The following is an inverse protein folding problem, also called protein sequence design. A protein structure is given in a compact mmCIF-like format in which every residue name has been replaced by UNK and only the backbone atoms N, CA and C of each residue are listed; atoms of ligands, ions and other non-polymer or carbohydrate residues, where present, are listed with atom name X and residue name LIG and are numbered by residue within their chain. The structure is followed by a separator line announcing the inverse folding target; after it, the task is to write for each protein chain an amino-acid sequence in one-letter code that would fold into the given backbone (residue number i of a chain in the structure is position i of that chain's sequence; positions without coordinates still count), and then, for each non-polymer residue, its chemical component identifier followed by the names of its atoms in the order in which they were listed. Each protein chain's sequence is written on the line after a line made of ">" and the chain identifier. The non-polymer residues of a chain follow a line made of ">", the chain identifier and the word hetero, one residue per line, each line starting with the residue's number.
data_IF_867192733635
#
_entry.id   IF_867192733635
#
_cell.length_a   1.000
_cell.length_b   1.000
_cell.length_c   1.000
_cell.angle_alpha   90.00
_cell.angle_beta   90.00
_cell.angle_gamma   90.00
#
_symmetry.space_group_name_H-M   'P 1'
#
loop_
_entity.id
_entity.type
_entity.pdbx_description
1 polymer ?
#
# COMPACT_ATOMS: atom_id res chain seq x y z
N UNK A 1 33.23 28.69 -11.08
CA UNK A 1 33.34 27.73 -11.95
C UNK A 1 31.75 26.54 -11.90
N UNK A 2 31.80 26.65 -13.44
CA UNK A 2 30.74 26.30 -14.09
C UNK A 2 30.54 25.01 -13.82
N UNK A 3 28.98 24.35 -13.31
CA UNK A 3 28.69 23.59 -12.95
C UNK A 3 28.46 22.26 -14.49
N UNK A 4 29.80 21.44 -14.16
CA UNK A 4 30.27 20.53 -15.29
C UNK A 4 29.37 19.10 -14.86
N UNK A 5 28.54 19.13 -13.78
CA UNK A 5 27.49 18.31 -13.32
C UNK A 5 26.34 18.19 -14.23
N UNK A 6 25.84 19.31 -14.40
CA UNK A 6 24.58 19.70 -14.71
C UNK A 6 24.70 19.32 -16.43
N UNK A 7 26.01 19.85 -16.52
CA UNK A 7 26.32 19.43 -18.37
C UNK A 7 26.33 18.27 -18.77
N UNK A 8 27.16 17.59 -18.00
CA UNK A 8 27.40 15.72 -17.94
C UNK A 8 25.62 15.59 -18.12
N UNK A 9 24.73 15.59 -17.45
CA UNK A 9 23.59 15.04 -16.77
C UNK A 9 22.51 15.32 -18.33
N UNK A 10 22.91 16.28 -18.54
CA UNK A 10 21.99 17.06 -19.67
C UNK A 10 22.54 16.03 -21.11
N UNK A 11 23.56 15.93 -21.07
CA UNK A 11 24.40 15.13 -22.39
C UNK A 11 24.09 13.75 -22.10
N UNK A 12 23.85 12.86 -21.45
CA UNK A 12 23.61 11.68 -20.91
C UNK A 12 21.97 11.52 -21.08
N UNK A 13 20.98 12.41 -20.89
CA UNK A 13 19.81 12.82 -21.30
C UNK A 13 19.26 13.00 -23.06
N UNK A 14 20.10 13.59 -23.18
CA UNK A 14 19.84 13.70 -24.53
C UNK A 14 20.54 12.42 -25.40
N UNK A 15 21.38 11.53 -25.48
CA UNK A 15 22.15 10.62 -25.78
C UNK A 15 20.98 9.41 -25.61
N UNK A 16 20.39 9.21 -24.44
CA UNK A 16 19.24 8.38 -23.99
C UNK A 16 18.06 8.56 -25.25
N UNK A 17 18.21 9.77 -25.24
CA UNK A 17 16.35 10.35 -25.86
C UNK A 17 16.88 9.61 -27.34
N UNK A 18 18.00 9.69 -28.16
CA UNK A 18 18.52 9.34 -29.23
C UNK A 18 18.65 7.99 -29.84
N UNK A 19 18.02 6.81 -29.03
CA UNK A 19 18.59 5.59 -28.82
C UNK A 19 17.36 4.75 -29.31
N UNK A 20 15.27 5.66 -29.27
CA UNK A 20 14.61 5.10 -29.85
C UNK A 20 13.89 3.63 -29.11
N UNK A 21 14.47 3.46 -27.70
CA UNK A 21 14.29 2.87 -26.62
C UNK A 21 13.12 3.51 -25.74
N UNK A 22 11.84 3.33 -25.69
CA UNK A 22 10.85 3.90 -24.73
C UNK A 22 11.90 4.46 -23.27
N UNK A 23 11.53 5.06 -22.70
CA UNK A 23 12.17 5.57 -21.68
C UNK A 23 11.88 4.51 -20.25
N UNK A 24 12.92 3.62 -20.24
CA UNK A 24 12.45 2.99 -18.90
C UNK A 24 12.55 3.72 -18.08
N UNK A 25 11.19 3.80 -17.49
CA UNK A 25 10.57 4.51 -16.21
C UNK A 25 12.12 3.60 -15.23
N UNK A 26 12.81 4.84 -14.60
CA UNK A 26 13.45 4.67 -13.40
C UNK A 26 12.39 4.03 -12.48
N UNK A 27 12.57 2.94 -11.53
CA UNK A 27 11.83 2.64 -10.42
C UNK A 27 12.42 3.67 -9.57
N UNK A 28 10.75 4.01 -8.76
CA UNK A 28 11.48 5.09 -7.98
C UNK A 28 11.74 4.58 -6.24
N UNK A 29 12.15 4.97 -5.47
CA UNK A 29 12.83 4.56 -3.96
C UNK A 29 11.41 3.53 -3.41
N UNK A 30 10.28 4.42 -3.85
CA UNK A 30 8.82 3.95 -2.83
C UNK A 30 8.28 2.72 -3.91
N UNK A 31 8.42 2.70 -5.05
CA UNK A 31 7.76 1.42 -6.10
C UNK A 31 9.20 0.22 -5.65
N UNK A 32 10.44 0.14 -5.38
CA UNK A 32 11.09 -0.69 -5.46
C UNK A 32 10.94 -1.29 -3.87
N UNK A 33 10.28 -0.45 -2.87
CA UNK A 33 10.52 -0.34 -1.49
C UNK A 33 8.83 -1.05 -1.60
N UNK A 34 7.95 -0.64 -2.28
CA UNK A 34 6.46 -1.57 -1.97
C UNK A 34 6.68 -2.60 -2.82
N UNK A 35 7.49 -2.84 -4.06
CA UNK A 35 7.75 -4.37 -4.41
C UNK A 35 8.02 -5.13 -3.52
N UNK A 36 8.98 -4.75 -3.05
CA UNK A 36 9.75 -6.01 -1.72
C UNK A 36 8.93 -6.55 -0.45
N UNK A 37 7.86 -5.27 -0.30
CA UNK A 37 6.75 -5.38 0.63
C UNK A 37 5.42 -6.06 0.13
N UNK A 38 5.51 -6.37 -0.90
CA UNK A 38 4.41 -7.46 -1.97
C UNK A 38 4.92 -8.14 -2.07
N UNK A 39 6.23 -8.63 -2.74
CA UNK A 39 7.04 -10.22 -2.66
C UNK A 39 7.03 -10.55 -1.55
N UNK A 40 6.78 -10.18 -0.08
CA UNK A 40 7.65 -10.70 1.04
C UNK A 40 5.94 -10.87 1.71
N UNK A 41 4.75 -10.84 0.95
CA UNK A 41 3.61 -10.36 1.57
C UNK A 41 2.88 -12.11 2.07
N UNK A 42 2.74 -12.11 3.13
CA UNK A 42 2.45 -13.77 3.68
C UNK A 42 1.03 -13.41 4.21
N UNK A 43 0.14 -13.48 3.76
CA UNK A 43 -1.51 -13.06 4.14
C UNK A 43 -2.01 -14.70 4.57
N UNK A 44 -2.82 -14.32 5.52
CA UNK A 44 -4.10 -15.24 5.98
C UNK A 44 -4.65 -15.93 5.12
N UNK A 45 -5.42 -17.27 4.98
CA UNK A 45 -6.27 -17.54 4.04
C UNK A 45 -7.44 -16.87 3.56
N UNK A 46 -7.96 -16.01 4.89
CA UNK A 46 -8.88 -14.48 4.84
C UNK A 46 -9.23 -13.99 4.02
N UNK A 47 -7.46 -13.49 3.53
CA UNK A 47 -7.31 -12.16 3.08
C UNK A 47 -6.44 -12.48 1.63
N UNK A 48 -7.00 -11.87 0.81
CA UNK A 48 -6.67 -11.79 -0.94
C UNK A 48 -6.61 -10.66 -1.56
N UNK A 49 -5.34 -10.40 -2.02
CA UNK A 49 -4.89 -9.55 -3.11
C UNK A 49 -5.11 -9.34 -4.49
N UNK A 50 -5.36 -7.85 -4.67
CA UNK A 50 -5.84 -7.85 -6.30
C UNK A 50 -5.44 -6.58 -6.85
N UNK A 51 -5.09 -6.74 -8.04
CA UNK A 51 -4.83 -5.46 -8.98
C UNK A 51 -5.44 -5.23 -10.11
N UNK A 52 -6.39 -3.69 -9.85
CA UNK A 52 -7.93 -3.88 -10.48
C UNK A 52 -7.15 -3.23 -11.44
N UNK A 53 -6.25 -2.45 -11.59
CA UNK A 53 -5.86 -0.94 -12.86
C UNK A 53 -4.46 -1.86 -13.33
N UNK A 54 -4.22 -3.68 -13.29
CA UNK A 54 -3.54 -4.30 -14.28
C UNK A 54 -2.17 -4.69 -13.24
N UNK A 55 -1.34 -5.24 -13.95
CA UNK A 55 -0.41 -5.79 -13.28
C UNK A 55 1.08 -4.66 -13.03
N UNK A 56 0.84 -3.78 -14.05
CA UNK A 56 1.84 -2.76 -14.00
C UNK A 56 1.68 -1.60 -12.72
N UNK A 57 0.69 -0.96 -12.22
CA UNK A 57 0.11 -0.24 -11.04
C UNK A 57 -0.19 -1.07 -9.82
N UNK A 58 1.31 -1.29 -9.36
CA UNK A 58 1.23 -1.79 -8.11
C UNK A 58 1.28 -0.75 -6.76
N UNK A 59 1.49 0.69 -7.49
CA UNK A 59 1.06 1.32 -5.73
C UNK A 59 -0.56 1.58 -5.61
N UNK A 60 -1.10 1.05 -6.39
CA UNK A 60 -3.05 1.17 -6.36
C UNK A 60 -3.80 -0.44 -6.60
N UNK A 61 -3.68 -1.13 -5.04
CA UNK A 61 -4.23 -2.20 -5.54
C UNK A 61 -5.24 -2.47 -3.78
N UNK A 62 -5.82 -3.59 -4.05
CA UNK A 62 -7.05 -3.90 -3.29
C UNK A 62 -6.53 -4.89 -2.47
N UNK A 63 -7.34 -5.20 -0.87
CA UNK A 63 -7.17 -6.39 -0.57
C UNK A 63 -8.44 -6.63 0.18
N UNK A 64 -9.14 -7.94 0.10
CA UNK A 64 -10.57 -8.25 0.38
C UNK A 64 -10.00 -9.35 1.55
N UNK A 65 -10.78 -8.83 2.41
CA UNK A 65 -10.67 -9.65 4.13
C UNK A 65 -12.25 -10.08 4.40
N UNK A 66 -12.02 -11.44 3.82
CA UNK A 66 -13.34 -12.36 4.73
C UNK A 66 -12.85 -13.07 6.06
N UNK A 67 -13.58 -12.49 7.32
CA UNK A 67 -13.67 -13.03 8.10
C UNK A 67 -13.92 -14.22 8.56
N UNK A 68 -13.39 -15.61 9.18
CA UNK A 68 -13.96 -16.99 9.35
C UNK A 68 -14.34 -16.78 10.35
N UNK A 69 -14.31 -15.68 11.99
CA UNK A 69 -15.29 -16.00 13.18
C UNK A 69 -15.21 -14.30 13.49
N UNK A 70 -15.99 -14.21 14.35
CA UNK A 70 -15.76 -12.78 14.92
C UNK A 70 -17.75 -12.23 14.53
N UNK A 71 -17.85 -11.27 14.72
CA UNK A 71 -19.32 -10.75 14.11
C UNK A 71 -19.24 -10.54 12.88
N UNK A 72 -18.42 -10.04 12.02
CA UNK A 72 -18.51 -10.03 10.43
C UNK A 72 -18.35 -11.47 9.81
N UNK A 73 -17.90 -12.61 10.90
CA UNK A 73 -17.86 -13.77 9.92
C UNK A 73 -18.78 -13.76 8.70
N UNK A 74 -18.35 -14.74 7.08
CA UNK A 74 -19.28 -14.76 6.22
C UNK A 74 -19.28 -13.44 5.72
N UNK A 75 -18.92 -12.01 6.05
CA UNK A 75 -18.69 -10.84 5.70
C UNK A 75 -17.61 -11.03 4.57
N UNK A 76 -17.53 -10.10 3.18
CA UNK A 76 -16.73 -9.46 2.61
C UNK A 76 -16.39 -7.78 2.24
N UNK A 77 -15.28 -7.80 2.66
CA UNK A 77 -14.66 -5.94 3.10
C UNK A 77 -13.44 -5.62 1.75
N UNK A 78 -13.87 -5.16 1.09
CA UNK A 78 -12.38 -5.44 -0.17
C UNK A 78 -12.08 -3.17 0.98
N UNK A 79 -10.42 -3.53 0.77
CA UNK A 79 -9.76 -2.36 1.13
C UNK A 79 -9.17 -1.90 -0.01
N UNK A 80 -9.11 -0.29 -0.16
CA UNK A 80 -8.55 -0.02 -1.58
C UNK A 80 -6.75 0.68 -0.84
N UNK A 81 -5.87 -0.12 -1.32
CA UNK A 81 -4.67 0.81 -0.88
C UNK A 81 -4.08 1.69 -1.40
N UNK A 82 -3.84 3.12 -1.71
CA UNK A 82 -3.39 4.12 -2.63
C UNK A 82 -1.67 4.35 -1.83
N UNK A 83 -0.77 4.12 -2.85
CA UNK A 83 0.38 4.19 -1.94
C UNK A 83 1.41 5.47 -2.79
N UNK A 84 2.21 6.58 -2.23
CA UNK A 84 2.78 7.46 -2.50
C UNK A 84 3.87 7.33 -3.18
N UNK A 85 4.14 8.15 -3.87
CA UNK A 85 6.15 7.71 -4.50
C UNK A 85 7.04 8.22 -3.19
N UNK A 86 6.50 8.46 -1.93
CA UNK A 86 7.54 9.11 -0.84
C UNK A 86 7.34 8.34 -0.22
N UNK A 87 6.77 6.80 -0.44
CA UNK A 87 6.59 5.52 0.72
C UNK A 87 8.23 4.78 0.79
N UNK A 88 8.61 4.61 1.94
CA UNK A 88 7.70 4.68 3.46
C UNK A 88 8.02 5.53 4.01
N UNK A 89 8.24 6.80 3.91
CA UNK A 89 8.39 7.91 4.92
C UNK A 89 6.60 8.67 5.08
N UNK A 90 6.01 8.12 4.12
CA UNK A 90 4.41 8.14 4.34
C UNK A 90 3.82 7.15 4.28
N UNK A 91 2.90 6.68 5.15
CA UNK A 91 1.99 6.10 4.85
C UNK A 91 1.10 5.93 4.09
N UNK A 92 0.71 4.53 3.07
CA UNK A 92 -0.37 4.23 2.31
C UNK A 92 -1.76 4.67 2.73
N UNK A 93 -2.32 5.39 1.71
CA UNK A 93 -3.66 5.83 2.20
C UNK A 93 -4.88 4.47 1.56
N UNK A 94 -5.28 4.59 3.05
CA UNK A 94 -6.55 3.05 3.17
C UNK A 94 -8.14 3.49 3.43
N UNK A 95 -8.80 2.83 2.62
CA UNK A 95 -10.31 2.74 2.32
C UNK A 95 -10.97 2.05 2.33
N UNK A 96 -12.07 1.46 3.32
CA UNK A 96 -12.71 0.68 2.77
C UNK A 96 -13.90 0.96 1.92
N UNK A 97 -14.36 0.52 0.42
CA UNK A 97 -14.79 -0.06 -0.12
C UNK A 97 -16.41 -0.25 0.45
N UNK A 98 -16.40 -1.63 1.12
CA UNK A 98 -17.58 -2.41 1.41
C UNK A 98 -18.13 -1.17 2.72
N UNK A 99 -19.61 -0.43 2.45
CA UNK A 99 -19.85 -0.30 3.39
C UNK A 99 -20.24 -1.32 4.95
N UNK A 100 -19.66 -0.48 6.00
CA UNK A 100 -19.95 -1.66 7.28
C UNK A 100 -20.10 -0.63 8.27
N UNK A 101 -20.94 -1.00 9.54
CA UNK A 101 -21.17 -0.57 10.40
C UNK A 101 -20.33 -1.39 11.39
N UNK A 102 -18.82 -0.36 11.68
CA UNK A 102 -17.79 -0.66 12.43
C UNK A 102 -16.90 0.89 13.11
N UNK A 103 -16.68 0.60 14.03
CA UNK A 103 -16.56 1.55 15.52
C UNK A 103 -15.19 2.07 14.88
N UNK A 104 -13.96 1.77 14.29
CA UNK A 104 -13.21 2.49 13.32
C UNK A 104 -13.31 2.50 12.02
N UNK A 105 -14.56 2.70 11.70
CA UNK A 105 -14.56 2.90 10.01
C UNK A 105 -16.13 3.41 9.83
N UNK A 106 -15.67 5.04 9.01
CA UNK A 106 -16.62 5.64 8.66
C UNK A 106 -17.67 5.37 7.58
N UNK A 107 -18.57 6.08 7.37
CA UNK A 107 -19.81 5.54 6.26
C UNK A 107 -19.06 6.03 4.84
N UNK A 108 -18.07 7.30 4.81
CA UNK A 108 -17.16 7.18 3.85
C UNK A 108 -16.28 5.96 3.28
N UNK A 109 -16.08 5.07 4.33
CA UNK A 109 -14.57 4.03 4.35
C UNK A 109 -13.38 4.85 4.74
N UNK A 110 -13.70 6.05 5.55
CA UNK A 110 -12.19 5.64 5.94
C UNK A 110 -11.59 4.98 7.17
N UNK A 111 -10.93 4.62 7.40
CA UNK A 111 -9.79 3.65 8.68
C UNK A 111 -9.58 4.41 9.60
N UNK A 112 -9.91 4.43 10.68
CA UNK A 112 -8.97 5.13 12.47
C UNK A 112 -8.50 3.79 12.45
N UNK A 113 -6.80 3.71 12.14
CA UNK A 113 -5.77 2.88 12.93
C UNK A 113 -4.44 4.07 12.91
N UNK A 114 -3.86 4.35 14.37
CA UNK A 114 -3.04 4.67 15.04
C UNK A 114 -1.73 4.62 13.80
N UNK A 115 -1.55 3.46 13.44
CA UNK A 115 -0.64 3.08 12.31
C UNK A 115 -0.46 3.71 11.25
N UNK A 116 -1.75 4.09 10.61
CA UNK A 116 -2.13 4.69 9.51
C UNK A 116 -1.80 6.54 9.22
N UNK A 117 -1.34 6.60 10.58
CA UNK A 117 -1.27 8.25 11.39
C UNK A 117 -0.63 8.29 12.29
N UNK A 118 -0.21 8.80 13.15
CA UNK A 118 0.68 9.44 14.07
C UNK A 118 1.75 7.85 14.64
N UNK A 119 1.61 6.48 14.61
CA UNK A 119 2.17 5.64 14.80
C UNK A 119 2.94 5.12 13.54
N UNK A 120 2.85 5.66 11.97
CA UNK A 120 3.03 5.16 11.29
C UNK A 120 5.07 5.54 11.13
N UNK A 121 5.85 4.42 11.04
CA UNK A 121 7.04 4.70 11.12
C UNK A 121 7.78 3.75 9.55
N UNK A 122 8.79 4.59 8.97
CA UNK A 122 9.29 3.92 7.36
C UNK A 122 9.65 2.28 8.10
N UNK A 123 10.35 1.43 8.60
CA UNK A 123 10.19 0.52 9.23
C UNK A 123 8.67 -0.42 9.19
N UNK A 124 7.90 -0.05 9.26
CA UNK A 124 6.66 -0.96 9.11
C UNK A 124 6.65 -0.83 7.09
N UNK A 125 5.65 -1.86 7.17
CA UNK A 125 5.67 -2.76 5.67
C UNK A 125 3.96 -3.04 5.50
N UNK A 126 3.42 -2.98 4.16
CA UNK A 126 2.05 -3.57 4.07
C UNK A 126 1.48 -4.61 4.46
N UNK A 127 2.96 -5.76 5.18
CA UNK A 127 2.31 -7.00 5.73
C UNK A 127 1.97 -6.12 6.94
N UNK A 128 2.28 -5.53 7.82
CA UNK A 128 2.01 -4.62 9.24
C UNK A 128 0.84 -3.95 9.18
N UNK A 129 0.25 -3.57 7.80
CA UNK A 129 -1.38 -2.74 7.89
C UNK A 129 -1.96 -4.24 7.79
N UNK A 130 -1.70 -5.11 7.35
CA UNK A 130 -2.81 -5.95 6.94
C UNK A 130 -2.92 -7.07 8.23
N UNK A 131 -1.74 -7.65 8.56
CA UNK A 131 -1.61 -9.05 9.20
C UNK A 131 -0.48 -9.18 9.81
N UNK A 132 0.23 -8.12 10.66
CA UNK A 132 1.27 -7.58 11.58
C UNK A 132 1.27 -8.35 13.16
N UNK A 133 1.12 -6.94 13.73
CA UNK A 133 1.04 -7.79 15.33
C UNK A 133 -0.38 -7.75 15.69
N UNK A 134 -1.17 -8.69 16.96
CA UNK A 134 -2.33 -8.78 17.33
C UNK A 134 -3.50 -7.51 17.44
N UNK A 135 -2.54 -6.49 17.93
CA UNK A 135 -3.20 -5.33 18.66
C UNK A 135 -3.48 -4.18 17.68
N UNK A 136 -2.99 -4.21 16.45
CA UNK A 136 -3.45 -2.83 15.83
C UNK A 136 -3.39 -3.23 14.46
N UNK A 137 -4.73 -3.87 13.69
CA UNK A 137 -4.79 -3.91 12.64
C UNK A 137 -6.18 -4.24 11.77
N UNK A 138 -6.20 -3.77 10.36
CA UNK A 138 -7.13 -3.87 9.57
C UNK A 138 -7.67 -5.82 9.92
N UNK A 139 -6.95 -6.77 9.75
CA UNK A 139 -7.64 -8.10 10.17
C UNK A 139 -8.53 -7.93 11.51
N UNK A 140 -7.65 -7.22 12.53
CA UNK A 140 -8.14 -7.47 13.79
C UNK A 140 -8.93 -7.05 14.22
N UNK A 141 -9.26 -5.51 13.42
CA UNK A 141 -10.56 -4.67 13.10
C UNK A 141 -11.78 -5.69 12.82
N UNK A 142 -11.69 -6.28 11.69
CA UNK A 142 -12.74 -7.32 11.45
C UNK A 142 -12.87 -8.43 11.50
N UNK A 143 -12.02 -9.65 12.93
CA UNK A 143 -12.07 -10.41 13.27
C UNK A 143 -13.28 -10.08 15.25
N UNK A 144 -12.68 -8.93 15.57
CA UNK A 144 -12.77 -8.65 16.82
C UNK A 144 -13.46 -7.65 17.07
N UNK A 145 -14.81 -6.93 17.98
CA UNK A 145 -15.55 -6.13 18.45
C UNK A 145 -14.52 -6.32 19.41
N UNK A 146 -13.70 -5.20 19.77
CA UNK A 146 -12.64 -4.66 20.91
C UNK A 146 -13.58 -4.32 22.42
N UNK A 147 -13.51 -5.32 23.14
CA UNK A 147 -13.54 -4.61 24.43
C UNK A 147 -12.67 -4.55 25.17
#
# INVERSE_FOLDING_TARGET
>A
MINLFKVKAKQKEIAENANGKAPVKKQTAGELRLHKDISELNLPKTCTISFPNGKDDLMNFEVTIRPDEGYYCGGTFVFTFQVSSIYPHEAPKVKCKTKVYHPNIDLEGNVCLNILREDWKPVLNINTIIYGNPTMKIHSIMMQLLY
#
